data_IF_340347863159
#
_entry.id   IF_340347863159
#
_cell.length_a   1.000
_cell.length_b   1.000
_cell.length_c   1.000
_cell.angle_alpha   90.00
_cell.angle_beta   90.00
_cell.angle_gamma   90.00
#
_symmetry.space_group_name_H-M   'P 1'
#
loop_
_entity.id
_entity.type
_entity.pdbx_description
1 polymer ?
#
# COMPACT_ATOMS: atom_id res chain seq x y z
N UNK A 1 13.25 8.05 -9.67
CA UNK A 1 13.48 6.86 -9.19
C UNK A 1 12.67 5.99 -8.77
N UNK A 2 12.53 4.87 -8.56
CA UNK A 2 11.88 3.94 -8.40
C UNK A 2 11.36 3.43 -7.13
N UNK A 3 9.96 3.24 -7.20
CA UNK A 3 9.55 2.72 -5.47
C UNK A 3 9.68 1.13 -5.78
N UNK A 4 9.91 0.82 -4.26
CA UNK A 4 9.91 -0.74 -4.46
C UNK A 4 8.55 -1.22 -4.02
N UNK A 5 7.28 -0.27 -3.68
CA UNK A 5 6.58 -0.68 -2.75
C UNK A 5 5.62 0.46 -3.43
N UNK A 6 4.51 -0.09 -3.93
CA UNK A 6 3.26 0.87 -4.44
C UNK A 6 1.87 0.45 -3.78
N UNK A 7 1.53 1.79 -2.38
CA UNK A 7 0.12 1.67 -2.16
C UNK A 7 -0.92 1.63 -2.87
N UNK A 8 -1.93 0.65 -2.77
CA UNK A 8 -3.26 0.85 -3.35
C UNK A 8 -4.33 0.91 -2.55
N UNK A 9 -5.29 2.01 -3.13
CA UNK A 9 -6.75 1.73 -2.05
C UNK A 9 -7.99 0.56 -2.76
N UNK A 10 -8.46 -0.12 -2.56
CA UNK A 10 -9.45 -0.52 -3.01
C UNK A 10 -10.85 -0.26 -3.01
N UNK A 11 -11.47 -0.15 -4.27
CA UNK A 11 -12.33 0.60 -4.10
C UNK A 11 -13.72 0.27 -3.91
N UNK A 12 -15.11 0.10 -3.12
CA UNK A 12 -16.45 -0.11 -3.15
C UNK A 12 -16.48 -1.18 -4.59
N UNK A 13 -16.10 -0.49 -5.99
CA UNK A 13 -16.42 -1.62 -7.13
C UNK A 13 -15.78 -2.89 -7.27
N UNK A 14 -14.76 -3.00 -6.17
CA UNK A 14 -13.52 -3.76 -6.66
C UNK A 14 -12.08 -3.35 -7.04
N UNK A 15 -12.66 -2.10 -7.87
CA UNK A 15 -11.14 -1.92 -8.42
C UNK A 15 -9.64 -1.52 -7.80
N UNK A 16 -8.54 -1.25 -7.82
CA UNK A 16 -7.86 -0.50 -7.02
C UNK A 16 -7.37 0.93 -8.06
N UNK A 17 -6.91 1.78 -6.31
CA UNK A 17 -6.34 2.79 -7.14
C UNK A 17 -4.64 3.09 -6.84
N UNK A 18 -3.77 3.85 -7.14
CA UNK A 18 -2.78 3.74 -7.06
C UNK A 18 -2.45 5.03 -6.28
N UNK A 19 -2.09 5.30 -5.17
CA UNK A 19 -2.00 6.24 -3.97
C UNK A 19 -0.93 6.77 -3.88
N UNK A 20 0.29 6.07 -3.86
CA UNK A 20 1.52 6.50 -3.79
C UNK A 20 2.84 5.38 -3.90
N UNK A 21 4.05 5.60 -4.23
CA UNK A 21 4.95 5.00 -4.52
C UNK A 21 5.83 5.01 -3.13
N UNK A 22 6.55 3.87 -2.48
CA UNK A 22 7.57 4.44 -1.43
C UNK A 22 8.97 3.23 -1.76
N UNK A 23 9.75 3.79 -0.81
CA UNK A 23 10.96 2.88 -1.03
C UNK A 23 11.51 1.67 -0.21
N UNK A 24 10.88 1.54 1.22
CA UNK A 24 11.16 0.62 1.88
C UNK A 24 9.56 0.22 2.62
N UNK A 25 9.89 -0.98 3.47
CA UNK A 25 8.58 -1.24 3.71
C UNK A 25 8.35 -0.50 5.40
N UNK A 26 9.28 0.05 5.79
CA UNK A 26 9.12 0.81 6.94
C UNK A 26 8.38 1.99 6.79
N UNK A 27 8.16 2.67 5.61
CA UNK A 27 7.61 3.90 5.29
C UNK A 27 6.75 3.70 4.73
N UNK A 28 6.13 2.43 3.78
CA UNK A 28 4.88 1.99 3.62
C UNK A 28 4.08 1.62 5.16
N UNK A 29 4.78 1.04 6.09
CA UNK A 29 3.80 1.10 7.30
C UNK A 29 3.98 2.09 7.64
N UNK A 30 4.22 3.55 7.42
CA UNK A 30 4.04 4.51 8.42
C UNK A 30 2.94 5.26 7.48
N UNK A 31 3.26 5.38 6.43
CA UNK A 31 2.05 5.85 5.36
C UNK A 31 0.76 5.31 5.37
N UNK A 32 0.46 3.83 5.53
CA UNK A 32 -0.42 3.02 5.67
C UNK A 32 -1.67 3.21 7.06
N UNK A 33 -0.69 3.40 8.03
CA UNK A 33 -1.32 4.04 9.28
C UNK A 33 -1.60 5.58 9.10
N UNK A 34 -0.88 6.55 8.47
CA UNK A 34 -1.84 7.27 7.99
C UNK A 34 -2.97 7.14 7.35
N UNK A 35 -2.62 6.73 5.88
CA UNK A 35 -4.16 6.29 5.22
C UNK A 35 -5.18 5.88 6.15
N UNK A 36 -4.95 5.05 6.79
CA UNK A 36 -6.13 4.30 7.48
C UNK A 36 -6.59 5.34 8.42
N UNK A 37 -6.05 5.99 9.08
CA UNK A 37 -6.76 6.59 9.89
C UNK A 37 -6.85 8.08 9.38
N UNK A 38 -6.68 8.57 7.88
CA UNK A 38 -7.53 9.68 7.56
C UNK A 38 -8.88 9.20 6.93
N UNK A 39 -8.75 7.63 6.45
CA UNK A 39 -10.33 7.15 5.78
C UNK A 39 -9.74 5.62 5.58
N UNK A 40 -10.47 4.93 6.64
CA UNK A 40 -10.36 3.60 6.89
C UNK A 40 -10.80 3.25 5.55
N UNK A 41 -9.87 1.93 4.89
CA UNK A 41 -10.42 1.04 4.36
C UNK A 41 -9.11 0.12 3.97
N UNK A 42 -9.49 -0.91 2.86
CA UNK A 42 -8.77 -1.72 2.44
C UNK A 42 -7.36 -0.93 1.65
N UNK A 43 -5.97 -0.94 2.18
CA UNK A 43 -4.89 -0.09 1.00
C UNK A 43 -4.00 -1.49 1.15
N UNK A 44 -3.69 -2.37 -0.02
CA UNK A 44 -2.84 -3.53 -0.32
C UNK A 44 -1.62 -2.93 -0.83
N UNK A 45 -0.71 -3.38 -0.82
CA UNK A 45 0.49 -2.77 -0.37
C UNK A 45 1.32 -3.72 -2.03
N UNK A 46 1.89 -3.58 -3.09
CA UNK A 46 2.38 -3.98 -3.85
C UNK A 46 4.00 -3.73 -3.94
N UNK A 47 4.18 -4.65 -4.01
CA UNK A 47 5.62 -5.04 -4.54
C UNK A 47 6.30 -4.81 -5.21
N UNK A 48 6.80 -4.21 -5.65
CA UNK A 48 7.16 -4.05 -7.15
C UNK A 48 8.30 -5.53 -7.11
N UNK A 49 9.07 -5.53 -6.48
CA UNK A 49 10.23 -6.60 -6.62
C UNK A 49 9.88 -7.90 -6.59
N UNK A 50 8.94 -8.31 -5.63
CA UNK A 50 8.26 -9.44 -6.14
C UNK A 50 7.23 -10.04 -6.89
N UNK A 51 6.72 -9.18 -7.14
CA UNK A 51 5.40 -8.60 -8.13
C UNK A 51 4.47 -9.09 -7.94
N UNK A 52 4.00 -9.06 -6.43
CA UNK A 52 2.55 -9.54 -5.77
C UNK A 52 2.54 -8.68 -4.71
N UNK A 53 0.83 -8.93 -3.93
CA UNK A 53 0.86 -7.88 -2.93
C UNK A 53 1.19 -8.69 -1.62
N UNK A 54 1.72 -8.01 -0.73
CA UNK A 54 1.88 -8.40 0.51
C UNK A 54 1.46 -7.43 1.70
N UNK A 55 1.16 -8.13 2.86
CA UNK A 55 0.70 -7.49 3.85
C UNK A 55 1.71 -7.39 5.03
N UNK A 56 1.55 -5.89 5.12
CA UNK A 56 2.33 -5.04 5.90
C UNK A 56 2.17 -5.22 7.29
N UNK A 57 0.91 -5.49 7.72
CA UNK A 57 0.38 -5.57 8.69
C UNK A 57 0.63 -6.77 9.44
N UNK A 58 1.01 -7.59 8.73
CA UNK A 58 1.02 -9.26 8.93
C UNK A 58 2.47 -9.49 9.66
N UNK A 59 2.09 -10.30 11.18
CA UNK A 59 3.16 -10.28 11.91
C UNK A 59 4.06 -11.06 11.53
#
# INVERSE_FOLDING_TARGET
MNSNYEIFKQRSDGSFVRIEGVKNIDQAKADLKKLVSAEPGDYPLWDASARKFVDPCNR
#
